data_IF_921446100525
#
_entry.id   IF_921446100525
#
_cell.length_a   1.000
_cell.length_b   1.000
_cell.length_c   1.000
_cell.angle_alpha   90.00
_cell.angle_beta   90.00
_cell.angle_gamma   90.00
#
_symmetry.space_group_name_H-M   'P 1'
#
loop_
_entity.id
_entity.type
_entity.pdbx_description
1 polymer ?
#
# COMPACT_ATOMS: atom_id res chain seq x y z
N UNK A 1 43.03 -26.19 -44.26
CA UNK A 1 42.04 -26.15 -43.25
C UNK A 1 42.47 -25.53 -42.26
N UNK A 2 41.81 -24.13 -41.81
CA UNK A 2 42.03 -22.72 -41.24
C UNK A 2 40.96 -23.46 -39.89
N UNK A 3 41.47 -23.76 -38.88
CA UNK A 3 40.64 -23.42 -37.78
C UNK A 3 39.74 -22.49 -36.91
N UNK A 4 39.13 -21.62 -38.07
CA UNK A 4 38.18 -20.30 -37.16
C UNK A 4 38.00 -20.68 -35.91
N UNK A 5 38.86 -19.99 -34.67
CA UNK A 5 38.12 -19.83 -33.42
C UNK A 5 36.87 -19.16 -33.62
N UNK A 6 35.89 -19.43 -33.46
CA UNK A 6 34.58 -18.92 -33.67
C UNK A 6 34.49 -18.45 -31.72
N UNK A 7 35.13 -17.35 -31.59
CA UNK A 7 34.80 -16.82 -30.27
C UNK A 7 33.41 -16.66 -29.96
N UNK A 8 32.73 -17.33 -29.41
CA UNK A 8 31.43 -17.80 -29.13
C UNK A 8 31.19 -16.14 -27.85
N UNK A 9 30.89 -14.69 -28.42
CA UNK A 9 30.51 -14.05 -27.51
C UNK A 9 29.43 -14.29 -26.86
N UNK A 10 29.52 -14.68 -25.74
CA UNK A 10 28.36 -15.03 -24.66
C UNK A 10 27.88 -13.46 -24.56
N UNK A 11 27.02 -13.24 -25.01
CA UNK A 11 26.07 -12.21 -24.61
C UNK A 11 25.67 -12.39 -23.13
N UNK A 12 26.69 -11.90 -21.92
CA UNK A 12 26.12 -11.72 -21.00
C UNK A 12 24.85 -11.08 -20.70
N UNK A 13 23.61 -11.63 -20.54
CA UNK A 13 22.46 -11.53 -20.51
C UNK A 13 22.15 -10.08 -19.29
N UNK A 14 22.40 -9.17 -19.55
CA UNK A 14 22.05 -8.32 -18.57
C UNK A 14 20.37 -8.64 -17.32
N UNK A 15 20.41 -9.96 -16.79
CA UNK A 15 19.07 -10.18 -15.89
C UNK A 15 19.49 -8.48 -15.06
N UNK A 16 18.25 -8.00 -14.98
CA UNK A 16 17.75 -6.41 -14.23
C UNK A 16 18.23 -7.26 -12.73
N UNK A 17 19.15 -6.26 -11.51
CA UNK A 17 19.95 -7.31 -10.61
C UNK A 17 18.52 -6.70 -9.80
N UNK A 18 17.77 -7.37 -9.12
CA UNK A 18 16.58 -7.56 -8.76
C UNK A 18 17.09 -7.44 -7.20
N UNK A 19 18.42 -8.25 -7.04
CA UNK A 19 19.09 -8.65 -6.11
C UNK A 19 19.52 -7.10 -5.17
N UNK A 20 20.11 -6.36 -5.56
CA UNK A 20 20.16 -5.02 -5.70
C UNK A 20 19.10 -4.19 -4.51
N UNK A 21 17.88 -4.34 -5.70
CA UNK A 21 16.63 -3.82 -5.15
C UNK A 21 15.94 -4.19 -3.70
N UNK A 22 15.83 -5.49 -4.06
CA UNK A 22 15.76 -6.49 -2.70
C UNK A 22 16.63 -5.24 -1.14
N UNK A 23 17.89 -5.43 -1.67
CA UNK A 23 18.86 -5.19 -0.38
C UNK A 23 18.75 -3.58 -0.34
N UNK A 24 18.22 -2.83 -0.74
CA UNK A 24 18.02 -1.56 -0.76
C UNK A 24 16.88 -1.03 -0.21
N UNK A 25 15.63 -2.18 -0.38
CA UNK A 25 14.15 -2.56 0.75
C UNK A 25 14.57 -2.77 1.91
N UNK A 26 15.41 -3.84 1.64
CA UNK A 26 15.49 -4.07 3.12
C UNK A 26 16.41 -3.20 3.98
N UNK A 27 17.38 -2.51 3.61
CA UNK A 27 18.29 -1.34 4.44
C UNK A 27 17.30 -0.43 4.68
N UNK A 28 16.22 0.42 3.65
CA UNK A 28 15.08 1.09 4.00
C UNK A 28 14.20 0.43 4.88
N UNK A 29 13.55 -1.16 5.09
CA UNK A 29 13.11 -1.19 6.13
C UNK A 29 14.13 -1.12 7.25
N UNK A 30 15.31 -1.55 7.98
CA UNK A 30 16.03 -1.24 8.66
C UNK A 30 15.67 0.00 9.27
N UNK A 31 15.90 0.68 8.43
CA UNK A 31 16.47 2.68 8.52
C UNK A 31 14.69 2.79 9.08
N UNK A 32 13.63 2.27 8.80
CA UNK A 32 12.17 2.72 9.00
C UNK A 32 11.91 2.05 10.39
N UNK A 33 12.63 0.99 10.97
CA UNK A 33 12.55 0.20 12.08
C UNK A 33 13.13 1.29 13.38
N UNK A 34 14.42 1.79 13.14
CA UNK A 34 15.40 1.73 13.81
C UNK A 34 15.30 3.71 14.35
N UNK A 35 14.87 4.59 13.24
CA UNK A 35 14.53 5.69 13.00
C UNK A 35 13.48 6.18 14.42
N UNK A 36 12.24 5.72 14.37
CA UNK A 36 11.20 5.82 15.42
C UNK A 36 12.15 5.73 17.26
N UNK A 37 13.30 5.10 16.85
CA UNK A 37 14.16 4.75 18.50
C UNK A 37 14.75 6.42 19.07
N UNK A 38 14.70 7.24 18.20
CA UNK A 38 15.37 8.41 18.27
C UNK A 38 14.26 9.16 18.99
N UNK A 39 13.06 8.48 19.69
CA UNK A 39 12.40 9.14 20.76
C UNK A 39 11.95 10.92 20.51
N UNK A 40 11.91 11.29 19.46
CA UNK A 40 11.25 12.84 18.99
C UNK A 40 10.19 12.69 17.81
N UNK A 41 9.17 12.58 18.35
CA UNK A 41 7.87 12.19 17.53
C UNK A 41 7.67 13.09 16.58
N UNK A 42 7.56 14.12 16.45
CA UNK A 42 7.95 14.93 14.73
C UNK A 42 9.15 14.64 14.06
N UNK A 43 10.11 13.98 14.02
CA UNK A 43 11.08 13.92 13.44
C UNK A 43 10.78 12.37 12.74
N UNK A 44 10.29 12.08 14.06
CA UNK A 44 10.35 10.16 13.60
C UNK A 44 8.98 10.24 12.57
N UNK A 45 7.85 10.90 12.40
CA UNK A 45 6.76 10.81 11.66
C UNK A 45 7.22 11.40 10.56
N UNK A 46 8.32 12.37 10.30
CA UNK A 46 8.73 13.04 8.88
C UNK A 46 9.87 12.21 8.54
N UNK A 47 10.53 11.60 9.00
CA UNK A 47 11.47 10.43 8.61
C UNK A 47 10.55 9.06 8.17
N UNK A 48 9.75 8.82 9.15
CA UNK A 48 8.62 7.44 8.18
C UNK A 48 8.25 7.45 7.15
N UNK A 49 7.38 9.30 6.92
CA UNK A 49 6.87 9.11 5.70
C UNK A 49 7.58 9.32 4.55
N UNK A 50 8.86 9.90 4.75
CA UNK A 50 10.03 9.98 4.07
C UNK A 50 10.31 8.82 3.27
N UNK A 51 10.53 8.01 4.31
CA UNK A 51 11.41 6.21 4.02
C UNK A 51 10.10 5.79 3.46
N UNK A 52 8.93 5.74 3.69
CA UNK A 52 7.78 5.15 3.28
C UNK A 52 7.63 5.56 1.20
N UNK A 53 7.83 6.94 1.16
CA UNK A 53 7.55 7.78 0.04
C UNK A 53 8.39 7.01 -0.57
N UNK A 54 10.12 6.70 -0.43
CA UNK A 54 10.91 6.58 -1.56
C UNK A 54 10.93 4.93 -1.32
N UNK A 55 10.50 4.16 -0.48
CA UNK A 55 10.44 3.04 -0.46
C UNK A 55 8.66 2.58 -1.61
N UNK A 56 7.73 3.32 -1.59
CA UNK A 56 6.96 3.17 -2.36
C UNK A 56 6.99 3.50 -4.10
N UNK A 57 8.10 4.42 -4.12
CA UNK A 57 8.42 4.73 -5.30
C UNK A 57 9.57 3.86 -5.69
N UNK A 58 10.46 3.17 -4.92
CA UNK A 58 10.95 2.08 -5.63
C UNK A 58 10.76 1.15 -5.95
N UNK A 59 9.44 0.41 -4.95
CA UNK A 59 8.41 -0.82 -5.36
C UNK A 59 7.72 -0.53 -6.89
N UNK A 60 6.98 0.91 -6.95
CA UNK A 60 6.78 1.02 -8.15
C UNK A 60 7.80 1.10 -9.65
N UNK A 61 8.77 1.43 -9.45
CA UNK A 61 9.90 1.94 -10.41
C UNK A 61 10.30 0.31 -10.96
N UNK A 62 10.61 -0.54 -10.10
CA UNK A 62 11.80 -1.86 -10.29
C UNK A 62 10.64 -2.78 -10.09
N UNK A 63 9.48 -2.96 -9.14
CA UNK A 63 8.93 -4.39 -8.79
C UNK A 63 7.46 -4.59 -10.17
N UNK A 64 7.10 -3.14 -10.11
CA UNK A 64 5.90 -3.00 -11.11
C UNK A 64 6.50 -3.03 -12.54
N UNK A 65 7.53 -2.68 -12.60
CA UNK A 65 8.63 -2.78 -13.97
C UNK A 65 7.85 -1.58 -14.51
N UNK A 66 7.89 -0.39 -14.25
CA UNK A 66 7.24 0.95 -14.59
C UNK A 66 8.26 1.71 -15.46
N UNK A 67 9.52 1.65 -14.58
CA UNK A 67 10.87 2.26 -15.17
C UNK A 67 10.88 1.41 -16.80
N UNK A 68 10.58 0.35 -17.24
CA UNK A 68 11.23 -0.13 -18.09
C UNK A 68 9.28 0.10 -19.31
N UNK A 69 8.52 -0.02 -18.52
CA UNK A 69 7.32 0.05 -19.36
C UNK A 69 6.91 1.56 -20.19
N UNK A 70 5.84 1.65 -21.01
CA UNK A 70 5.10 2.81 -20.81
C UNK A 70 4.15 3.83 -19.99
N UNK A 71 5.13 5.35 -20.21
CA UNK A 71 5.36 6.05 -19.51
C UNK A 71 3.32 6.29 -19.25
N UNK A 72 2.71 5.95 -19.94
CA UNK A 72 0.81 6.17 -20.01
C UNK A 72 0.54 5.25 -18.35
N UNK A 73 0.95 3.74 -17.81
CA UNK A 73 0.91 2.95 -17.09
C UNK A 73 1.34 4.00 -15.75
N UNK A 74 1.96 4.80 -15.75
CA UNK A 74 2.53 6.21 -14.64
C UNK A 74 1.09 6.83 -14.55
N UNK A 75 0.85 7.13 -15.59
CA UNK A 75 -0.80 7.98 -15.30
C UNK A 75 -1.40 7.06 -14.94
N UNK A 76 -2.11 5.74 -15.47
CA UNK A 76 -3.53 5.16 -14.89
C UNK A 76 -3.24 4.99 -13.03
N UNK A 77 -1.51 4.84 -12.85
CA UNK A 77 -1.27 4.28 -11.37
C UNK A 77 -1.72 6.06 -10.80
N UNK A 78 -0.98 6.71 -11.01
CA UNK A 78 -1.81 8.35 -10.41
C UNK A 78 -2.81 8.63 -10.15
N UNK A 79 -3.53 7.77 -11.29
CA UNK A 79 -5.01 8.12 -11.58
C UNK A 79 -5.74 7.19 -10.58
N UNK A 80 -5.32 5.77 -9.91
CA UNK A 80 -5.72 5.22 -9.30
C UNK A 80 -6.06 5.60 -7.84
N UNK A 81 -4.22 6.24 -7.68
CA UNK A 81 -4.02 6.94 -6.39
C UNK A 81 -4.84 7.99 -6.21
N UNK A 82 -4.97 8.85 -7.10
CA UNK A 82 -6.50 10.19 -7.19
C UNK A 82 -7.54 9.75 -6.80
N UNK A 83 -7.80 8.93 -7.37
CA UNK A 83 -9.33 7.59 -7.16
C UNK A 83 -9.27 7.30 -5.38
N UNK A 84 -8.22 6.75 -4.91
CA UNK A 84 -8.41 6.16 -4.11
C UNK A 84 -8.58 7.38 -2.57
N UNK A 85 -7.24 8.60 -3.07
CA UNK A 85 -7.86 9.83 -1.92
C UNK A 85 -9.27 10.54 -2.33
N UNK A 86 -9.66 11.08 -3.52
CA UNK A 86 -11.29 11.23 -3.69
C UNK A 86 -12.01 10.57 -3.31
N UNK A 87 -12.23 8.79 -3.33
CA UNK A 87 -13.08 8.22 -2.54
C UNK A 87 -13.19 8.04 -0.92
N UNK A 88 -12.01 7.65 -0.27
CA UNK A 88 -11.59 8.31 0.79
C UNK A 88 -12.41 9.28 2.16
N UNK A 89 -12.22 10.85 0.88
CA UNK A 89 -12.69 11.67 1.17
C UNK A 89 -14.47 11.63 0.96
N UNK A 90 -14.60 11.30 -0.34
CA UNK A 90 -16.16 10.91 -0.73
C UNK A 90 -17.09 10.42 0.41
N UNK A 91 -16.46 9.37 1.01
CA UNK A 91 -16.90 8.79 2.23
C UNK A 91 -16.72 8.75 3.28
N UNK A 92 -15.95 9.42 3.84
CA UNK A 92 -15.37 9.68 5.14
C UNK A 92 -16.75 10.83 5.89
N UNK A 93 -17.39 12.07 5.31
CA UNK A 93 -18.23 12.10 5.78
C UNK A 93 -19.68 11.41 6.19
N UNK A 94 -19.81 10.88 5.61
CA UNK A 94 -20.88 9.46 5.69
C UNK A 94 -20.52 8.65 6.86
N UNK A 95 -19.44 8.26 7.28
CA UNK A 95 -18.87 7.29 8.13
C UNK A 95 -18.48 7.94 9.54
N UNK A 96 -18.45 9.58 9.33
CA UNK A 96 -17.91 10.14 10.26
C UNK A 96 -19.29 10.90 11.01
N UNK A 97 -20.22 10.67 10.54
CA UNK A 97 -21.86 11.09 10.81
C UNK A 97 -21.66 10.30 11.67
N UNK A 98 -22.27 10.28 13.46
CA UNK A 98 -22.14 9.74 14.38
C UNK A 98 -24.32 9.95 14.55
N UNK A 99 -24.61 10.60 13.60
CA UNK A 99 -26.20 10.70 14.17
C UNK A 99 -27.14 10.39 13.29
N UNK A 100 -26.40 8.35 12.90
CA UNK A 100 -27.23 8.03 12.23
C UNK A 100 -28.26 6.48 13.34
N UNK A 101 -27.98 6.58 14.50
CA UNK A 101 -28.43 5.21 15.25
C UNK A 101 -29.97 5.51 15.63
N UNK A 102 -31.01 6.03 14.95
CA UNK A 102 -32.49 5.95 15.25
C UNK A 102 -32.79 4.31 15.34
N UNK A 103 -31.92 3.27 16.64
CA UNK A 103 -32.29 2.15 16.25
C UNK A 103 -33.29 2.24 17.62
N UNK A 104 -34.63 2.15 17.46
CA UNK A 104 -35.58 1.81 18.75
C UNK A 104 -35.96 0.38 18.45
N UNK A 105 -35.54 -0.47 19.20
CA UNK A 105 -36.39 -1.83 19.57
C UNK A 105 -37.62 -1.62 19.52
N UNK A 106 -38.52 -1.96 19.04
CA UNK A 106 -40.00 -2.37 18.75
C UNK A 106 -40.34 -3.39 20.12
N UNK A 107 -40.57 -3.23 21.15
CA UNK A 107 -41.00 -3.83 22.62
C UNK A 107 -42.66 -4.30 21.66
N UNK A 108 -42.55 -5.54 21.41
CA UNK A 108 -43.77 -6.32 21.38
C UNK A 108 -44.42 -6.66 22.22
N UNK A 109 -44.76 -5.39 23.42
CA UNK A 109 -45.54 -6.10 24.21
C UNK A 109 -46.85 -7.58 23.71
N UNK A 110 -46.03 -8.36 24.28
CA UNK A 110 -47.46 -9.76 24.48
C UNK A 110 -48.13 -10.09 25.72
N UNK A 111 -49.27 -9.43 25.54
CA UNK A 111 -50.51 -9.47 26.14
C UNK A 111 -50.00 -10.58 27.40
N UNK A 112 -50.08 -10.31 28.63
CA UNK A 112 -49.50 -11.50 29.53
C UNK A 112 -50.89 -12.37 29.23
N UNK A 113 -50.21 -13.82 29.77
CA UNK A 113 -50.89 -15.02 29.74
C UNK A 113 -51.82 -14.52 30.87
N UNK A 114 -53.27 -14.91 30.20
CA UNK A 114 -54.77 -14.68 31.52
C UNK A 114 -54.69 -16.30 31.92
N UNK A 115 -53.74 -16.30 33.18
CA UNK A 115 -54.51 -17.60 34.04
C UNK A 115 -55.51 -17.13 34.77
N UNK A 116 -56.58 -18.26 33.97
CA UNK A 116 -58.05 -18.67 33.88
C UNK A 116 -57.74 -19.37 35.79
N UNK A 117 -58.68 -18.33 36.52
CA UNK A 117 -58.32 -19.22 37.76
C UNK A 117 -59.56 -20.50 37.45
N UNK A 118 -59.16 -21.53 38.14
CA UNK A 118 -59.80 -22.63 39.38
C UNK A 118 -60.24 -22.22 40.84
#
# INVERSE_FOLDING_TARGET
MSHANTNEHATEHSHPNYFKIWMALVALLIASVLGPMIGIPWLTLITAFGIAIIKALMVAAYFMHLNVEKKYIWYILLGCLALMIFFFFAIAPDIMNHSGTNWHFIEVTQPAPSHGGH
#
